data_IF_539172919244
#
_entry.id   IF_539172919244
#
_cell.length_a   1.000
_cell.length_b   1.000
_cell.length_c   1.000
_cell.angle_alpha   90.00
_cell.angle_beta   90.00
_cell.angle_gamma   90.00
#
_symmetry.space_group_name_H-M   'P 1'
#
loop_
_entity.id
_entity.type
_entity.pdbx_description
1 polymer ?
#
# COMPACT_ATOMS: atom_id res chain seq x y z
N UNK A 1 -9.35 -13.89 -10.78
CA UNK A 1 -8.32 -13.62 -9.68
C UNK A 1 -7.31 -12.45 -10.18
N UNK A 2 -7.33 -11.28 -9.26
CA UNK A 2 -6.78 -9.74 -8.98
C UNK A 2 -5.79 -10.22 -7.31
N UNK A 3 -4.33 -10.38 -7.44
CA UNK A 3 -3.80 -10.29 -6.45
C UNK A 3 -3.22 -8.87 -6.34
N UNK A 4 -3.40 -7.99 -4.91
CA UNK A 4 -3.54 -7.18 -4.66
C UNK A 4 -2.53 -7.04 -3.39
N UNK A 5 -0.76 -6.73 -3.73
CA UNK A 5 -0.27 -6.58 -3.01
C UNK A 5 -0.06 -5.34 -2.37
N UNK A 6 0.30 -4.89 -1.19
CA UNK A 6 0.56 -3.14 -0.60
C UNK A 6 1.92 -3.40 0.52
N UNK A 7 2.61 -2.48 0.49
CA UNK A 7 3.68 -2.10 1.07
C UNK A 7 4.33 -0.81 1.69
N UNK A 8 4.90 -1.23 2.79
CA UNK A 8 5.66 0.25 3.15
C UNK A 8 7.09 0.25 2.97
N UNK A 9 7.51 -0.61 2.39
CA UNK A 9 9.12 -0.71 2.88
C UNK A 9 9.30 -1.67 1.60
N UNK A 10 8.42 -2.45 0.52
CA UNK A 10 9.17 -2.78 -0.98
C UNK A 10 8.62 -1.23 -2.04
N UNK A 11 9.65 -1.37 -2.81
CA UNK A 11 9.61 -0.21 -3.96
C UNK A 11 8.54 -0.94 -4.91
N UNK A 12 7.59 -0.05 -5.36
CA UNK A 12 6.86 -0.44 -6.21
C UNK A 12 6.56 -1.46 -7.94
N UNK A 13 8.34 -1.74 -8.09
CA UNK A 13 8.79 -2.53 -8.88
C UNK A 13 8.77 -3.65 -8.44
N UNK A 14 9.10 -4.33 -7.43
CA UNK A 14 9.68 -5.57 -6.75
C UNK A 14 8.46 -5.68 -6.45
N UNK A 15 7.75 -5.04 -5.83
CA UNK A 15 5.99 -5.55 -5.38
C UNK A 15 5.41 -6.40 -6.73
N UNK A 16 5.28 -5.63 -8.06
CA UNK A 16 4.85 -6.53 -8.94
C UNK A 16 4.84 -7.11 -9.50
N UNK A 17 6.50 -7.81 -9.71
CA UNK A 17 7.23 -8.43 -9.13
C UNK A 17 6.60 -9.62 -9.00
N UNK A 18 6.96 -9.45 -8.02
CA UNK A 18 6.20 -10.39 -6.85
C UNK A 18 4.58 -11.21 -6.75
N UNK A 19 3.95 -9.94 -7.35
CA UNK A 19 2.64 -10.14 -7.64
C UNK A 19 2.21 -10.99 -8.66
N UNK A 20 3.32 -10.76 -10.12
CA UNK A 20 2.91 -11.38 -10.78
C UNK A 20 3.70 -12.90 -10.97
N UNK A 21 4.85 -12.88 -10.55
CA UNK A 21 5.27 -14.39 -9.91
C UNK A 21 4.53 -15.36 -9.14
N UNK A 22 3.75 -14.98 -8.40
CA UNK A 22 2.76 -15.43 -7.54
C UNK A 22 1.65 -15.79 -8.64
N UNK A 23 0.84 -14.71 -9.67
CA UNK A 23 0.04 -14.79 -9.98
C UNK A 23 0.41 -16.24 -11.60
N UNK A 24 1.37 -16.22 -12.35
CA UNK A 24 2.28 -16.93 -12.90
C UNK A 24 2.45 -18.36 -12.74
N UNK A 25 2.59 -18.56 -11.68
CA UNK A 25 3.15 -19.65 -10.80
C UNK A 25 4.45 -19.77 -11.21
N UNK A 26 5.93 -18.96 -10.96
CA UNK A 26 7.18 -18.60 -11.60
C UNK A 26 7.79 -18.06 -10.59
N UNK A 27 9.29 -18.22 -10.72
CA UNK A 27 10.43 -18.03 -9.73
C UNK A 27 10.12 -16.40 -10.45
N UNK A 28 10.04 -15.59 -9.06
CA UNK A 28 10.38 -14.33 -9.07
C UNK A 28 11.78 -13.32 -9.99
N UNK A 29 13.03 -14.27 -10.52
CA UNK A 29 13.48 -14.49 -11.63
C UNK A 29 13.36 -13.82 -12.79
N UNK A 30 12.11 -14.82 -13.22
CA UNK A 30 11.73 -15.46 -14.75
C UNK A 30 11.11 -13.95 -14.69
N UNK A 31 10.74 -12.82 -13.88
CA UNK A 31 9.72 -11.77 -13.97
C UNK A 31 9.90 -10.49 -13.95
N UNK A 32 9.95 -9.62 -15.06
CA UNK A 32 9.99 -7.89 -15.01
C UNK A 32 9.22 -7.47 -15.05
N UNK A 33 9.64 -6.13 -14.81
CA UNK A 33 8.92 -4.48 -15.26
C UNK A 33 8.90 -4.07 -16.54
N UNK A 34 8.52 -3.55 -16.86
CA UNK A 34 8.97 -2.94 -18.25
C UNK A 34 8.40 -1.40 -18.14
N UNK A 35 7.90 -0.53 -19.31
CA UNK A 35 7.25 0.20 -19.78
C UNK A 35 6.49 0.69 -21.04
N UNK A 36 5.23 0.50 -21.12
CA UNK A 36 4.86 0.90 -22.75
C UNK A 36 4.75 2.04 -23.01
N UNK A 37 5.26 2.06 -24.13
CA UNK A 37 4.74 3.66 -24.66
C UNK A 37 3.79 4.44 -24.04
N UNK A 38 4.33 5.94 -23.54
CA UNK A 38 2.98 6.42 -22.61
C UNK A 38 3.49 6.31 -21.09
N UNK A 39 4.61 4.94 -20.79
CA UNK A 39 5.11 5.53 -19.50
C UNK A 39 4.17 4.18 -18.54
N UNK A 40 3.14 3.48 -18.52
CA UNK A 40 2.42 2.75 -18.40
C UNK A 40 3.31 1.59 -18.16
N UNK A 41 3.60 0.95 -17.24
CA UNK A 41 3.67 -0.44 -15.97
C UNK A 41 3.67 -1.41 -17.22
N UNK A 42 4.62 -2.38 -17.49
CA UNK A 42 4.37 -3.53 -18.03
C UNK A 42 4.99 -4.60 -17.50
N UNK A 43 4.07 -6.25 -17.30
CA UNK A 43 4.89 -7.36 -16.89
C UNK A 43 5.90 -7.66 -18.35
N UNK A 44 6.66 -8.50 -18.14
CA UNK A 44 7.83 -9.31 -18.83
C UNK A 44 8.77 -10.66 -18.64
N UNK A 45 8.74 -11.35 -19.27
CA UNK A 45 8.81 -12.55 -19.15
C UNK A 45 7.98 -13.38 -18.55
N UNK A 46 7.67 -14.37 -17.84
CA UNK A 46 7.13 -14.96 -17.20
C UNK A 46 5.65 -14.64 -16.58
N UNK A 47 5.71 -12.81 -16.75
CA UNK A 47 4.33 -12.35 -16.12
C UNK A 47 4.28 -11.32 -17.46
N UNK A 48 4.51 -11.71 -18.64
CA UNK A 48 3.96 -11.00 -19.67
C UNK A 48 2.34 -11.80 -20.37
N UNK A 49 1.76 -10.76 -20.79
CA UNK A 49 0.25 -11.12 -20.80
C UNK A 49 -0.54 -10.88 -19.26
N UNK A 50 0.04 -10.91 -17.99
CA UNK A 50 -0.87 -10.03 -17.03
C UNK A 50 -0.96 -8.61 -17.15
N UNK A 51 -1.88 -8.03 -16.60
CA UNK A 51 -2.20 -7.22 -16.86
C UNK A 51 -1.85 -5.95 -15.50
N UNK A 52 -1.01 -5.23 -15.13
CA UNK A 52 -0.50 -4.68 -13.96
C UNK A 52 -1.10 -3.16 -13.42
N UNK A 53 -1.27 -2.60 -12.31
CA UNK A 53 -1.29 -1.12 -12.01
C UNK A 53 -0.99 -0.97 -10.92
N UNK A 54 -0.14 0.35 -10.43
CA UNK A 54 0.82 0.59 -9.44
C UNK A 54 0.32 2.16 -8.84
N UNK A 55 -0.14 2.43 -7.42
CA UNK A 55 0.01 3.32 -6.68
C UNK A 55 0.52 3.61 -5.81
N UNK A 56 1.36 4.97 -5.50
CA UNK A 56 1.49 4.75 -4.39
C UNK A 56 1.03 6.40 -3.23
N UNK A 57 1.47 6.22 -2.22
CA UNK A 57 0.76 7.63 -1.43
C UNK A 57 1.77 7.20 0.00
N UNK A 58 2.09 8.39 0.18
CA UNK A 58 2.57 8.58 1.38
C UNK A 58 3.65 7.67 2.13
N UNK A 59 4.48 6.90 1.34
CA UNK A 59 5.54 5.59 1.72
C UNK A 59 4.91 4.12 1.63
N UNK A 60 3.41 4.30 1.33
CA UNK A 60 2.40 3.15 1.00
C UNK A 60 2.83 3.04 -0.53
N UNK A 61 3.01 1.65 -1.08
CA UNK A 61 3.16 1.08 -2.57
C UNK A 61 1.63 0.16 -2.25
N UNK A 62 1.48 0.12 -3.63
CA UNK A 62 0.12 -1.12 -3.91
C UNK A 62 0.35 -1.06 -5.12
N UNK A 63 0.18 -2.49 -5.37
CA UNK A 63 -0.08 -3.49 -6.65
C UNK A 63 -1.28 -4.40 -6.90
N UNK A 64 -1.72 -3.72 -8.04
CA UNK A 64 -2.75 -4.73 -8.54
C UNK A 64 -2.64 -5.39 -10.14
N UNK A 65 -2.53 -6.75 -9.69
CA UNK A 65 -2.11 -7.74 -11.31
C UNK A 65 -2.79 -8.95 -11.27
N UNK A 66 -3.38 -9.29 -12.74
CA UNK A 66 -4.54 -10.01 -13.03
C UNK A 66 -4.58 -10.88 -14.52
N UNK A 67 -4.96 -11.71 -14.74
CA UNK A 67 -5.19 -11.99 -15.86
C UNK A 67 -6.17 -11.87 -16.69
N UNK A 68 -7.58 -11.38 -15.85
CA UNK A 68 -8.68 -10.74 -16.27
C UNK A 68 -9.25 -9.85 -17.51
N UNK A 69 -8.10 -8.95 -17.29
CA UNK A 69 -8.59 -7.57 -18.05
C UNK A 69 -7.45 -6.68 -17.62
N UNK A 70 -7.90 -5.52 -18.16
CA UNK A 70 -7.82 -3.99 -17.71
C UNK A 70 -8.03 -4.16 -15.89
N UNK A 71 -6.71 -2.98 -15.46
CA UNK A 71 -6.84 -3.50 -14.02
C UNK A 71 -6.42 -1.91 -14.24
N UNK A 72 -6.93 -1.36 -12.94
CA UNK A 72 -6.53 -0.31 -12.09
C UNK A 72 -6.19 -0.08 -10.25
N UNK A 73 -5.35 0.36 -9.68
CA UNK A 73 -5.65 0.31 -8.77
C UNK A 73 -5.45 1.76 -7.84
N UNK A 74 -5.54 2.02 -7.01
CA UNK A 74 -5.31 3.43 -6.16
C UNK A 74 -5.08 2.88 -5.09
N UNK A 75 -4.34 4.38 -4.20
CA UNK A 75 -4.13 4.36 -2.71
C UNK A 75 -4.00 5.62 -2.19
N UNK A 76 -4.58 6.35 -0.94
CA UNK A 76 -4.31 6.98 -0.44
C UNK A 76 -3.99 7.10 1.04
N UNK A 77 -3.45 7.78 1.50
CA UNK A 77 -3.49 7.71 3.31
C UNK A 77 -4.26 8.66 3.45
N UNK A 78 -5.22 8.07 4.74
CA UNK A 78 -6.47 9.14 5.65
C UNK A 78 -5.74 9.51 6.23
N UNK A 79 -5.79 11.39 5.66
CA UNK A 79 -5.33 12.44 6.57
C UNK A 79 -6.29 13.60 6.24
N UNK A 80 -6.04 14.59 7.24
CA UNK A 80 -6.80 16.23 6.94
C UNK A 80 -7.21 16.81 5.46
N UNK A 81 -7.88 17.12 5.01
CA UNK A 81 -8.07 17.40 3.88
C UNK A 81 -9.11 18.64 3.30
N UNK A 82 -9.35 19.54 2.95
CA UNK A 82 -10.10 20.24 2.54
C UNK A 82 -11.07 19.63 1.23
N UNK A 83 -11.61 18.68 1.47
CA UNK A 83 -12.66 17.49 1.22
C UNK A 83 -14.16 18.35 0.20
N UNK A 84 -14.29 19.31 1.39
CA UNK A 84 -15.31 19.62 0.42
C UNK A 84 -15.41 20.33 -0.92
N UNK A 85 -14.14 21.64 -0.27
CA UNK A 85 -13.87 22.37 -1.45
C UNK A 85 -12.93 21.13 -2.77
N UNK A 86 -12.30 20.72 -2.60
CA UNK A 86 -11.60 19.66 -3.55
C UNK A 86 -13.06 19.31 -4.37
N UNK A 87 -14.05 18.66 -3.62
CA UNK A 87 -14.97 17.87 -4.28
C UNK A 87 -15.81 18.40 -5.12
N UNK A 88 -15.82 20.09 -4.80
CA UNK A 88 -16.38 21.07 -5.20
C UNK A 88 -16.21 21.80 -6.74
N UNK A 89 -14.88 21.30 -6.46
CA UNK A 89 -13.88 21.92 -7.73
C UNK A 89 -13.56 20.89 -8.96
N UNK A 90 -13.47 19.31 -8.57
CA UNK A 90 -13.37 18.44 -9.67
C UNK A 90 -14.17 17.41 -9.63
N UNK A 91 -15.13 16.95 -8.21
CA UNK A 91 -16.63 15.93 -8.98
C UNK A 91 -17.15 16.41 -9.48
N UNK A 92 -18.90 15.76 -9.95
CA UNK A 92 -19.68 16.15 -10.33
C UNK A 92 -20.60 16.59 -8.96
N UNK A 93 -21.47 17.67 -9.89
CA UNK A 93 -22.37 18.12 -8.60
C UNK A 93 -23.06 17.38 -7.75
N UNK A 94 -23.76 16.04 -8.03
CA UNK A 94 -24.21 14.89 -7.37
C UNK A 94 -23.02 14.38 -5.97
N UNK A 95 -22.13 14.01 -6.63
CA UNK A 95 -20.85 13.71 -5.66
C UNK A 95 -19.70 15.10 -4.73
N UNK A 96 -20.03 16.01 -5.27
CA UNK A 96 -19.85 17.11 -3.96
C UNK A 96 -20.83 17.36 -3.32
N UNK A 97 -22.12 17.46 -3.43
CA UNK A 97 -23.19 17.48 -2.55
C UNK A 97 -23.16 16.33 -1.77
N UNK A 98 -23.06 15.43 -2.20
CA UNK A 98 -22.70 14.17 -1.42
C UNK A 98 -21.29 14.05 0.04
N UNK A 99 -20.07 14.84 -0.72
CA UNK A 99 -18.82 14.86 -0.08
C UNK A 99 -19.15 15.82 1.00
N UNK A 100 -19.82 16.93 0.52
CA UNK A 100 -20.34 17.74 1.59
C UNK A 100 -21.18 17.51 2.83
N UNK A 101 -21.67 16.63 2.60
CA UNK A 101 -23.07 16.19 3.89
C UNK A 101 -21.52 14.51 4.53
N UNK A 102 -21.09 14.00 3.58
CA UNK A 102 -19.31 12.89 3.89
C UNK A 102 -18.73 13.27 3.82
N UNK A 103 -18.03 14.42 4.84
CA UNK A 103 -16.61 14.53 4.20
C UNK A 103 -15.22 13.62 3.90
N UNK A 104 -15.30 12.46 4.99
CA UNK A 104 -14.52 11.57 4.88
C UNK A 104 -14.68 10.30 3.75
N UNK A 105 -15.60 10.51 2.93
CA UNK A 105 -15.74 9.85 1.80
C UNK A 105 -15.22 9.97 0.56
N UNK A 106 -14.43 11.44 0.58
CA UNK A 106 -14.05 11.79 -0.20
C UNK A 106 -12.68 11.09 -1.20
N UNK A 107 -11.99 10.66 0.35
CA UNK A 107 -10.72 9.44 -0.51
C UNK A 107 -11.01 8.24 -1.14
N UNK A 108 -12.60 7.80 -0.93
CA UNK A 108 -13.27 6.72 -1.58
C UNK A 108 -13.24 7.32 -2.87
N UNK A 109 -14.41 8.44 -3.15
CA UNK A 109 -14.58 8.54 -4.45
C UNK A 109 -13.29 8.82 -5.28
N UNK A 110 -12.11 9.69 -4.88
CA UNK A 110 -10.91 10.09 -5.47
C UNK A 110 -10.65 8.68 -5.77
N UNK A 111 -9.96 7.74 -4.91
CA UNK A 111 -9.56 6.49 -5.07
C UNK A 111 -9.82 5.90 -6.47
N UNK A 112 -11.37 5.53 -6.53
CA UNK A 112 -12.36 5.08 -6.97
C UNK A 112 -12.45 5.80 -8.74
N UNK A 113 -12.36 6.95 -8.54
CA UNK A 113 -12.02 7.71 -10.25
C UNK A 113 -10.77 7.50 -10.56
N UNK A 114 -9.71 7.49 -9.55
CA UNK A 114 -8.23 7.08 -10.29
C UNK A 114 -8.19 5.74 -10.58
N UNK A 115 -8.51 4.83 -9.81
CA UNK A 115 -8.45 3.21 -10.43
C UNK A 115 -8.95 3.23 -11.36
N UNK A 116 -10.55 3.83 -11.49
CA UNK A 116 -11.15 3.62 -12.92
C UNK A 116 -10.23 4.00 -13.91
N UNK A 117 -10.03 5.43 -13.84
CA UNK A 117 -9.13 5.86 -14.77
C UNK A 117 -7.96 5.48 -15.28
N UNK A 118 -7.28 4.93 -14.30
CA UNK A 118 -5.91 3.74 -14.33
C UNK A 118 -6.72 2.58 -15.55
N UNK A 119 -7.49 1.73 -15.13
CA UNK A 119 -7.71 0.69 -15.44
C UNK A 119 -8.38 1.00 -17.27
N UNK A 120 -9.04 2.26 -17.56
CA UNK A 120 -9.25 2.62 -18.87
C UNK A 120 -8.02 2.87 -19.38
N UNK A 121 -6.54 3.21 -19.07
CA UNK A 121 -5.77 3.77 -19.05
C UNK A 121 -5.79 5.21 -19.81
N UNK A 122 -6.30 6.64 -19.28
CA UNK A 122 -6.75 7.30 -19.60
C UNK A 122 -6.33 8.55 -18.07
N UNK A 123 -6.39 7.75 -16.90
CA UNK A 123 -6.25 8.34 -15.80
C UNK A 123 -7.09 9.31 -15.58
N UNK A 124 -6.80 10.54 -15.21
CA UNK A 124 -8.04 11.43 -14.65
C UNK A 124 -7.88 12.47 -16.14
N UNK A 125 -7.12 12.33 -17.26
CA UNK A 125 -7.80 12.80 -18.24
C UNK A 125 -8.79 13.04 -19.12
N UNK A 126 -9.40 13.59 -19.80
CA UNK A 126 -10.80 13.76 -20.86
C UNK A 126 -11.84 13.44 -19.79
N UNK A 127 -11.76 14.43 -18.27
CA UNK A 127 -12.88 14.38 -17.44
C UNK A 127 -12.91 13.49 -16.47
N UNK A 128 -12.12 12.39 -16.15
CA UNK A 128 -11.29 11.78 -15.54
C UNK A 128 -12.68 11.54 -13.91
N UNK A 129 -11.98 13.50 -13.65
CA UNK A 129 -12.58 13.18 -12.09
C UNK A 129 -13.95 13.57 -12.08
N UNK A 130 -14.56 13.86 -13.15
CA UNK A 130 -16.17 13.86 -13.20
C UNK A 130 -16.70 12.98 -14.08
N UNK A 131 -16.14 11.90 -14.19
CA UNK A 131 -16.52 10.53 -14.49
C UNK A 131 -17.51 9.93 -13.01
N UNK A 132 -18.59 9.65 -13.33
CA UNK A 132 -19.40 9.21 -12.17
C UNK A 132 -19.51 8.23 -11.38
N UNK A 133 -19.15 8.07 -10.52
CA UNK A 133 -18.91 6.92 -9.44
C UNK A 133 -20.36 6.52 -8.58
N UNK A 134 -20.20 5.44 -8.55
CA UNK A 134 -21.34 5.11 -7.75
C UNK A 134 -20.92 5.47 -6.23
N UNK A 135 -21.80 6.55 -5.65
CA UNK A 135 -21.98 6.68 -4.11
C UNK A 135 -21.47 5.69 -3.27
N UNK A 136 -21.08 6.08 -1.94
CA UNK A 136 -20.96 5.15 -0.74
C UNK A 136 -22.49 5.46 0.07
N UNK A 137 -22.54 4.04 0.74
CA UNK A 137 -22.32 2.70 0.44
C UNK A 137 -22.64 2.14 -0.61
N UNK A 138 -23.19 2.27 -1.85
CA UNK A 138 -23.59 1.61 -2.41
C UNK A 138 -22.20 1.37 -3.29
N UNK A 139 -21.34 2.21 -3.73
CA UNK A 139 -19.60 1.80 -3.59
C UNK A 139 -18.46 1.29 -3.02
N UNK A 140 -19.46 1.25 -1.55
CA UNK A 140 -18.50 1.11 -0.47
C UNK A 140 -19.13 -0.45 0.43
N UNK A 141 -18.92 -1.62 -0.02
CA UNK A 141 -19.43 -3.02 0.93
C UNK A 141 -18.37 -2.58 1.93
N UNK A 142 -18.78 -1.47 3.06
CA UNK A 142 -18.09 -1.88 4.64
C UNK A 142 -18.16 -3.78 5.00
N UNK A 143 -17.29 -4.37 4.14
CA UNK A 143 -16.58 -5.46 5.09
C UNK A 143 -15.86 -5.43 6.30
N UNK A 144 -16.40 -5.81 7.87
CA UNK A 144 -15.57 -5.77 8.86
C UNK A 144 -14.26 -5.61 8.39
N UNK A 145 -13.76 -3.94 8.55
CA UNK A 145 -12.04 -4.09 8.31
C UNK A 145 -11.35 -5.27 9.12
N UNK A 146 -10.79 -5.98 8.03
CA UNK A 146 -9.95 -7.07 8.67
C UNK A 146 -8.99 -6.47 8.71
N UNK A 147 -8.41 -6.27 10.49
CA UNK A 147 -6.89 -5.80 10.63
C UNK A 147 -5.87 -7.13 10.00
N UNK A 148 -4.54 -6.01 9.64
CA UNK A 148 -4.05 -7.21 9.13
C UNK A 148 -3.32 -7.54 10.38
N UNK A 149 -3.66 -8.95 10.60
CA UNK A 149 -3.10 -9.68 11.12
C UNK A 149 -2.14 -11.31 10.72
N UNK A 150 -2.89 -11.07 9.30
CA UNK A 150 -2.14 -12.67 8.43
C UNK A 150 -1.70 -11.93 6.95
N UNK A 151 -0.56 -13.17 6.46
CA UNK A 151 0.20 -13.04 5.87
C UNK A 151 -0.91 -12.81 4.11
N UNK A 152 -1.80 -12.46 3.98
CA UNK A 152 -2.67 -13.17 2.91
C UNK A 152 -4.14 -13.50 3.12
N UNK A 153 -5.31 -12.50 2.54
CA UNK A 153 -6.46 -12.71 3.17
C UNK A 153 -7.35 -12.65 1.85
N UNK A 154 -8.10 -13.48 1.49
CA UNK A 154 -9.47 -13.39 0.49
C UNK A 154 -10.19 -12.10 1.10
N UNK A 155 -10.14 -11.73 -0.10
CA UNK A 155 -11.47 -10.54 -0.41
C UNK A 155 -12.58 -10.70 -0.27
N UNK A 156 -13.51 -10.47 0.17
CA UNK A 156 -15.20 -10.73 -0.28
C UNK A 156 -15.45 -11.13 -2.19
N UNK A 157 -16.32 -12.41 -2.12
CA UNK A 157 -17.22 -12.56 -3.62
C UNK A 157 -18.00 -11.21 -3.11
N UNK A 158 -17.23 -10.30 -3.30
CA UNK A 158 -18.62 -8.95 -3.61
C UNK A 158 -19.15 -8.44 -5.02
N UNK A 159 -20.64 -8.45 -5.15
CA UNK A 159 -21.37 -8.24 -6.14
C UNK A 159 -20.71 -7.17 -6.84
N UNK A 160 -20.53 -6.68 -8.20
CA UNK A 160 -19.95 -5.87 -8.94
C UNK A 160 -21.04 -4.71 -8.34
N UNK A 161 -20.60 -3.42 -7.88
CA UNK A 161 -20.87 -2.03 -7.53
C UNK A 161 -20.48 -1.09 -9.11
N UNK A 162 -21.52 -1.20 -10.25
CA UNK A 162 -21.20 -0.99 -11.62
C UNK A 162 -22.54 -0.33 -12.48
N UNK A 163 -22.78 0.79 -13.22
CA UNK A 163 -23.57 0.63 -14.13
C UNK A 163 -23.38 -0.31 -15.45
N UNK A 164 -24.27 -1.10 -15.93
CA UNK A 164 -24.46 -2.43 -16.98
C UNK A 164 -24.11 -1.38 -18.64
N UNK A 165 -23.76 -0.12 -18.43
CA UNK A 165 -23.36 0.58 -19.67
C UNK A 165 -22.10 0.53 -19.92
N UNK A 166 -21.09 0.23 -19.12
CA UNK A 166 -19.09 0.64 -18.93
C UNK A 166 -18.61 -0.63 -18.86
N UNK A 167 -19.54 -1.51 -18.35
CA UNK A 167 -18.71 -3.01 -17.73
C UNK A 167 -17.36 -2.76 -16.42
N UNK A 168 -17.88 -1.73 -16.15
CA UNK A 168 -16.96 -0.96 -14.61
C UNK A 168 -17.15 -2.11 -13.66
N UNK A 169 -16.22 -2.88 -12.98
CA UNK A 169 -16.23 -3.00 -11.41
C UNK A 169 -15.20 -2.49 -10.80
N UNK A 170 -15.91 -2.20 -9.42
CA UNK A 170 -14.55 -1.33 -8.52
C UNK A 170 -15.06 -1.79 -6.79
N UNK A 171 -14.03 -2.21 -6.26
CA UNK A 171 -14.01 -2.31 -4.80
C UNK A 171 -13.19 -1.29 -3.92
N UNK A 172 -14.06 -0.48 -2.93
CA UNK A 172 -12.98 0.34 -2.00
C UNK A 172 -12.73 -0.77 -0.55
N UNK A 173 -11.28 -0.13 0.02
CA UNK A 173 -11.16 -0.87 1.08
C UNK A 173 -10.75 0.38 2.16
N UNK A 174 -11.06 0.30 3.37
CA UNK A 174 -10.22 1.25 4.36
C UNK A 174 -9.30 -0.15 4.59
N UNK A 175 -8.05 -0.02 4.68
CA UNK A 175 -6.76 -0.55 5.31
C UNK A 175 -5.55 0.24 6.59
N UNK A 176 -5.45 -0.23 7.56
CA UNK A 176 -4.59 0.27 8.65
C UNK A 176 -3.13 -0.76 8.17
N UNK A 177 -2.28 0.33 7.41
CA UNK A 177 -1.02 -0.87 7.11
C UNK A 177 0.25 -0.62 8.31
N UNK A 178 1.00 -1.05 8.70
CA UNK A 178 2.27 -1.41 9.53
C UNK A 178 3.36 -0.13 9.29
N UNK A 179 3.69 0.70 10.27
CA UNK A 179 3.26 1.66 11.11
C UNK A 179 1.68 1.95 10.67
N UNK A 180 1.02 1.72 11.99
CA UNK A 180 -0.64 1.95 11.95
C UNK A 180 -0.84 3.36 10.86
N UNK A 181 -0.85 3.20 9.82
CA UNK A 181 -1.51 4.45 8.73
C UNK A 181 -2.46 3.65 8.11
N UNK A 182 -3.54 4.72 8.34
CA UNK A 182 -5.23 4.13 7.54
C UNK A 182 -4.52 4.71 6.40
N UNK A 183 -4.88 3.97 5.32
CA UNK A 183 -4.95 3.77 3.65
C UNK A 183 -6.45 3.41 3.10
N UNK A 184 -6.74 4.46 2.23
CA UNK A 184 -8.33 4.09 1.00
C UNK A 184 -7.63 3.35 0.08
N UNK A 185 -7.77 2.11 -0.26
CA UNK A 185 -7.47 1.27 -1.44
C UNK A 185 -8.60 1.21 -2.55
N UNK A 186 -8.77 1.51 -3.62
CA UNK A 186 -9.67 1.15 -4.67
C UNK A 186 -8.72 0.45 -6.01
N UNK A 187 -9.67 -1.12 -6.19
CA UNK A 187 -9.52 -1.66 -7.59
C UNK A 187 -10.45 -1.51 -8.46
N UNK A 188 -10.01 -1.36 -9.71
CA UNK A 188 -11.20 -1.41 -10.99
C UNK A 188 -10.62 -2.31 -11.85
N UNK A 189 -11.95 -3.02 -12.39
CA UNK A 189 -11.49 -4.08 -13.55
C UNK A 189 -12.78 -2.93 -14.71
N UNK A 190 -12.31 -3.58 -15.90
CA UNK A 190 -13.28 -3.23 -17.44
C UNK A 190 -13.51 -4.68 -18.18
N UNK A 191 -14.62 -4.57 -18.39
CA UNK A 191 -15.11 -6.08 -18.87
C UNK A 191 -16.23 -6.40 -17.85
N UNK A 192 -16.73 -7.42 -18.44
CA UNK A 192 -18.23 -8.28 -17.15
C UNK A 192 -16.82 -9.43 -16.46
N UNK A 193 -16.65 -8.88 -15.28
CA UNK A 193 -15.33 -10.29 -14.90
C UNK A 193 -16.92 -11.53 -15.23
N UNK A 194 -16.36 -12.47 -15.10
CA UNK A 194 -17.57 -13.71 -15.36
C UNK A 194 -17.96 -13.82 -13.19
N UNK A 195 -19.13 -13.85 -13.45
CA UNK A 195 -20.36 -13.50 -12.12
C UNK A 195 -18.99 -14.73 -11.40
N UNK A 196 -18.92 -13.86 -10.16
CA UNK A 196 -18.15 -14.93 -9.25
C UNK A 196 -16.17 -14.89 -9.04
N UNK A 197 -15.72 -14.68 -10.27
CA UNK A 197 -14.60 -14.81 -10.44
C UNK A 197 -12.85 -14.16 -9.34
N UNK A 198 -13.27 -12.99 -9.52
CA UNK A 198 -12.44 -12.17 -8.71
C UNK A 198 -12.57 -11.87 -7.47
N UNK A 199 -11.33 -13.01 -6.81
CA UNK A 199 -11.00 -12.56 -5.69
C UNK A 199 -9.65 -11.55 -5.77
N UNK A 200 -9.77 -10.28 -4.48
CA UNK A 200 -8.96 -9.94 -4.07
C UNK A 200 -8.02 -10.48 -3.02
N UNK A 201 -6.85 -10.59 -3.12
CA UNK A 201 -6.09 -11.25 -2.28
C UNK A 201 -4.95 -9.66 -2.11
N UNK A 202 -5.58 -9.00 -0.57
CA UNK A 202 -4.41 -8.57 0.14
C UNK A 202 -2.77 -9.10 0.71
N UNK A 203 -2.20 -8.68 0.38
CA UNK A 203 -0.92 -9.07 1.35
C UNK A 203 -0.21 -8.10 1.75
N UNK A 204 0.34 -7.54 2.98
CA UNK A 204 1.17 -7.01 3.59
C UNK A 204 2.48 -7.44 3.58
N UNK A 205 3.24 -7.17 2.74
CA UNK A 205 5.34 -7.42 2.82
C UNK A 205 5.50 -6.92 3.61
N UNK A 206 4.88 -5.36 4.31
CA UNK A 206 5.59 -4.33 5.20
C UNK A 206 6.29 -6.03 7.05
N UNK A 207 7.69 -5.56 7.11
CA UNK A 207 7.83 -6.41 8.65
C UNK A 207 6.78 -6.15 9.86
N UNK A 208 6.88 -7.75 10.27
CA UNK A 208 5.99 -7.48 11.66
C UNK A 208 6.79 -6.75 12.89
N UNK A 209 7.07 -5.66 13.35
CA UNK A 209 7.68 -4.83 14.38
C UNK A 209 8.24 -5.97 15.28
N UNK A 210 7.97 -7.43 15.07
CA UNK A 210 9.17 -8.45 16.19
C UNK A 210 9.77 -9.31 14.97
N UNK A 211 10.15 -8.65 14.31
CA UNK A 211 11.47 -9.16 13.68
C UNK A 211 12.53 -7.91 13.72
N UNK A 212 13.11 -7.22 14.70
CA UNK A 212 14.00 -7.06 14.81
C UNK A 212 14.63 -7.39 16.26
N UNK A 213 14.85 -9.18 15.38
CA UNK A 213 15.69 -10.16 16.24
C UNK A 213 16.76 -9.28 16.49
N UNK A 214 17.33 -9.54 18.40
CA UNK A 214 18.25 -8.92 18.99
C UNK A 214 19.29 -10.15 18.64
N UNK A 215 19.98 -9.85 17.67
CA UNK A 215 21.05 -11.21 17.69
C UNK A 215 22.10 -10.50 18.72
N UNK A 216 22.91 -10.82 19.66
CA UNK A 216 24.17 -10.41 20.41
C UNK A 216 25.44 -10.23 19.17
N UNK A 217 26.53 -9.32 18.84
CA UNK A 217 27.42 -8.99 18.15
C UNK A 217 28.56 -10.53 18.85
N UNK A 218 28.52 -11.50 18.28
CA UNK A 218 29.47 -12.52 18.19
C UNK A 218 31.19 -12.02 17.98
N UNK A 219 31.82 -10.73 19.23
CA UNK A 219 32.98 -10.47 18.92
C UNK A 219 33.51 -11.73 19.39
N UNK A 220 34.50 -12.34 18.80
CA UNK A 220 35.69 -13.22 18.90
C UNK A 220 36.78 -12.54 19.23
N UNK A 221 37.70 -12.53 20.44
CA UNK A 221 39.36 -12.74 19.85
C UNK A 221 39.38 -13.07 21.07
N UNK A 222 40.21 -14.22 21.21
CA UNK A 222 41.34 -14.63 21.34
C UNK A 222 42.50 -14.13 22.90
N UNK A 223 42.43 -14.86 23.92
CA UNK A 223 43.37 -14.59 24.45
C UNK A 223 44.43 -15.98 25.15
N UNK A 224 45.37 -16.59 24.42
CA UNK A 224 46.36 -17.38 24.85
C UNK A 224 47.04 -16.97 26.65
N UNK A 225 47.37 -17.52 27.44
CA UNK A 225 47.87 -17.22 28.71
C UNK A 225 49.42 -17.06 28.40
N UNK A 226 49.99 -15.98 28.07
CA UNK A 226 51.35 -16.09 28.79
C UNK A 226 52.34 -15.38 30.00
N UNK A 227 52.74 -16.48 30.60
CA UNK A 227 53.26 -15.93 32.12
C UNK A 227 54.16 -15.17 31.73
N UNK A 228 54.33 -14.01 33.19
CA UNK A 228 55.09 -12.80 33.32
C UNK A 228 54.63 -11.85 34.54
N UNK A 229 55.19 -12.04 35.45
CA UNK A 229 55.94 -11.74 36.81
C UNK A 229 55.45 -10.24 37.06
N UNK A 230 55.24 -9.60 38.05
CA UNK A 230 55.04 -8.25 38.21
C UNK A 230 56.44 -7.07 38.62
N UNK A 231 56.04 -5.67 38.77
CA UNK A 231 56.27 -4.83 40.11
C UNK A 231 55.29 -4.07 40.40
N UNK A 232 54.82 -3.65 41.34
CA UNK A 232 55.47 -2.56 42.54
C UNK A 232 55.04 -1.52 42.27
N UNK A 233 54.10 -0.47 43.05
CA UNK A 233 54.64 0.50 43.72
C UNK A 233 53.12 1.74 43.53
N UNK A 234 52.42 2.07 44.47
CA UNK A 234 52.20 3.23 45.09
C UNK A 234 51.50 3.55 44.55
N UNK A 235 50.38 4.45 44.65
CA UNK A 235 49.51 4.89 46.12
C UNK A 235 48.84 6.08 46.03
N UNK A 236 48.20 6.73 47.38
CA UNK A 236 47.45 7.66 47.46
C UNK A 236 46.01 8.23 46.50
N UNK A 237 45.57 7.88 47.80
CA UNK A 237 43.97 9.20 47.88
C UNK A 237 43.97 10.42 48.34
N UNK A 238 43.36 11.41 48.48
CA UNK A 238 41.60 10.97 48.16
C UNK A 238 41.12 12.71 47.76
N UNK A 239 39.83 12.61 47.38
CA UNK A 239 38.81 13.75 48.04
C UNK A 239 39.01 14.77 47.34
N UNK A 240 37.32 15.46 46.90
CA UNK A 240 36.19 16.23 47.67
C UNK A 240 35.74 17.06 46.83
N UNK A 241 34.01 17.10 47.07
CA UNK A 241 32.84 18.04 47.30
C UNK A 241 33.30 19.55 45.81
N UNK A 242 32.19 19.99 45.41
CA UNK A 242 30.61 20.49 46.18
C UNK A 242 30.18 20.91 45.04
N UNK A 243 29.20 20.71 44.74
CA UNK A 243 27.55 21.24 44.93
C UNK A 243 27.15 23.13 44.74
N UNK A 244 26.19 23.16 44.47
CA UNK A 244 25.45 24.28 44.25
C UNK A 244 25.36 25.22 43.11
N UNK A 245 24.82 26.06 42.57
CA UNK A 245 22.72 25.96 42.90
C UNK A 245 22.73 27.48 41.39
N UNK A 246 21.39 27.02 41.20
CA UNK A 246 20.19 28.36 40.40
C UNK A 246 20.87 29.49 39.27
N UNK A 247 20.26 30.17 38.99
CA UNK A 247 18.97 30.32 38.57
C UNK A 247 18.89 30.63 37.59
N UNK A 248 17.36 30.87 36.77
CA UNK A 248 16.55 31.70 35.90
C UNK A 248 16.76 33.17 35.83
N UNK A 249 16.14 33.75 34.53
CA UNK A 249 15.42 34.13 34.62
C UNK A 249 14.19 33.70 33.80
#
# INVERSE_FOLDING_TARGET
MIDVLLSVTLDAHTLARQAAAHLADAPLTEVGVGRAPGGRPILTGAGAGLEVSISHSHGVAVVAVTAAGPVGVDVEQVRDLPSVELAARWFTPQEAAWVARHPDDFLLLWTQKEATGKAYGRGLRDGGLRRLMPLPPAASRHAPLPRPTAASWPGPLLQPGGSPEIALTSWSYRVVTRPATEVVISVATIGTPMAGQVRVDFRDTSPTAAARDTSPTAAARDASPTVGTPPVGSGICPARTDRVSRAAP
#
